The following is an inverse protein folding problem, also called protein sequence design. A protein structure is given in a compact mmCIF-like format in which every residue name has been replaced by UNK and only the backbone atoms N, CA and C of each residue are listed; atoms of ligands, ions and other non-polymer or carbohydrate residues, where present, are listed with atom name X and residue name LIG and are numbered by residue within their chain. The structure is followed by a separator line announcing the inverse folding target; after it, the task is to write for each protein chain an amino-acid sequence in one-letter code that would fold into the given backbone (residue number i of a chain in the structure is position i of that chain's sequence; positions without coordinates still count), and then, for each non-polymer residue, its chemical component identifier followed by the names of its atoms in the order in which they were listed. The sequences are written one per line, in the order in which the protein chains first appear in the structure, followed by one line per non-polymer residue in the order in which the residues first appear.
data_IF_333044390709
#
_entry.id   IF_333044390709
#
_cell.length_a   1.000
_cell.length_b   1.000
_cell.length_c   1.000
_cell.angle_alpha   90.00
_cell.angle_beta   90.00
_cell.angle_gamma   90.00
#
_symmetry.space_group_name_H-M   'P 1'
#
loop_
_entity.id
_entity.type
_entity.pdbx_description
1 polymer ?
#
# COMPACT_ATOMS: atom_id res chain seq x y z
N UNK A 1 20.38 8.15 3.90
CA UNK A 1 19.99 9.51 2.82
C UNK A 1 20.95 9.29 1.48
N UNK A 2 21.88 8.51 1.35
CA UNK A 2 22.75 8.36 0.36
C UNK A 2 22.33 7.27 -0.95
N UNK A 3 20.85 7.00 -0.45
CA UNK A 3 21.18 6.00 -1.53
C UNK A 3 21.62 4.06 -1.61
N UNK A 4 22.34 4.06 -0.41
CA UNK A 4 23.44 2.90 0.05
C UNK A 4 22.68 2.09 0.92
N UNK A 5 22.33 0.91 0.46
CA UNK A 5 21.71 -0.09 1.30
C UNK A 5 22.71 -0.58 2.24
N UNK A 6 22.22 -0.33 3.50
CA UNK A 6 22.97 -0.96 4.43
C UNK A 6 22.70 -1.99 5.90
N UNK A 7 23.27 -2.81 6.13
CA UNK A 7 22.87 -3.95 7.19
C UNK A 7 22.32 -3.47 8.26
N UNK A 8 21.33 -3.25 8.65
CA UNK A 8 20.78 -3.08 10.11
C UNK A 8 20.68 -4.07 11.07
N UNK A 9 20.78 -3.99 12.32
CA UNK A 9 20.38 -4.49 13.17
C UNK A 9 19.37 -4.75 13.85
N UNK A 10 18.52 -5.11 14.66
CA UNK A 10 17.12 -4.95 15.35
C UNK A 10 16.22 -4.91 14.50
N UNK A 11 15.18 -4.48 14.95
CA UNK A 11 13.48 -4.54 14.02
C UNK A 11 13.03 -2.94 13.03
N UNK A 12 12.59 -3.24 12.14
CA UNK A 12 12.98 -2.56 11.16
C UNK A 12 12.27 -1.16 11.82
N UNK A 13 11.35 -1.17 12.33
CA UNK A 13 10.36 0.14 13.12
C UNK A 13 11.20 0.71 14.01
N UNK A 14 12.21 -0.35 15.22
CA UNK A 14 13.10 0.14 15.59
C UNK A 14 14.53 1.43 15.04
N UNK A 15 14.73 0.90 13.91
CA UNK A 15 15.77 1.17 13.04
C UNK A 15 15.09 2.43 12.38
N UNK A 16 13.87 2.43 11.83
CA UNK A 16 13.42 3.68 11.39
C UNK A 16 12.86 4.68 12.42
N UNK A 17 12.61 4.70 13.37
CA UNK A 17 12.44 5.76 14.46
C UNK A 17 13.74 6.43 14.98
N UNK A 18 14.65 5.64 15.25
CA UNK A 18 15.70 5.81 15.74
C UNK A 18 16.38 6.81 14.81
N UNK A 19 16.31 6.29 13.00
CA UNK A 19 17.10 7.36 12.21
C UNK A 19 16.07 8.20 12.02
N UNK A 20 14.90 8.63 12.05
CA UNK A 20 13.79 9.86 12.44
C UNK A 20 14.25 10.82 13.35
N UNK A 21 14.59 10.16 14.77
CA UNK A 21 14.84 10.85 16.02
C UNK A 21 16.31 11.38 15.54
N UNK A 22 17.24 10.80 14.65
CA UNK A 22 18.65 11.50 14.62
C UNK A 22 18.76 12.73 13.78
N UNK A 23 17.43 12.77 12.67
CA UNK A 23 17.52 13.32 11.79
C UNK A 23 16.70 15.17 12.51
N UNK A 24 16.02 14.83 13.03
CA UNK A 24 15.32 15.60 14.10
C UNK A 24 16.20 16.63 14.85
N UNK A 25 17.18 15.35 15.62
CA UNK A 25 18.34 16.06 16.43
C UNK A 25 19.08 17.23 15.52
N UNK A 26 19.26 16.77 14.39
CA UNK A 26 20.29 17.45 13.11
C UNK A 26 19.35 18.65 13.33
N UNK A 27 17.82 18.36 12.42
CA UNK A 27 17.44 19.98 11.93
C UNK A 27 16.49 20.45 12.74
N UNK A 28 16.25 20.40 13.92
CA UNK A 28 15.45 20.93 15.21
C UNK A 28 15.68 22.71 15.08
N UNK A 29 16.92 22.98 14.39
CA UNK A 29 16.89 24.57 14.27
C UNK A 29 16.16 24.74 12.76
N UNK A 30 15.40 23.82 12.29
CA UNK A 30 14.80 24.10 10.84
C UNK A 30 13.59 23.84 10.91
N UNK A 31 12.89 24.16 10.19
CA UNK A 31 11.29 23.19 9.80
C UNK A 31 11.55 21.88 8.91
N UNK A 32 11.29 21.32 9.93
CA UNK A 32 11.36 19.45 8.53
C UNK A 32 9.95 19.08 8.78
N UNK A 33 10.13 18.26 7.85
CA UNK A 33 9.34 16.89 7.22
C UNK A 33 10.00 15.29 7.38
N UNK A 34 9.04 14.72 8.59
CA UNK A 34 9.46 13.44 8.37
C UNK A 34 8.58 12.38 7.98
N UNK A 35 8.80 11.98 7.25
CA UNK A 35 7.44 10.57 6.69
C UNK A 35 8.46 9.03 7.49
N UNK A 36 7.43 8.43 8.15
CA UNK A 36 8.00 7.70 8.54
C UNK A 36 7.07 6.29 8.73
N UNK A 37 7.40 5.75 7.37
CA UNK A 37 6.47 4.42 6.97
C UNK A 37 6.83 3.16 7.64
N UNK A 38 6.33 2.94 8.66
CA UNK A 38 6.46 1.43 9.24
C UNK A 38 6.25 0.49 8.43
N UNK A 39 6.97 -0.71 8.32
CA UNK A 39 6.45 -1.72 7.78
C UNK A 39 5.38 -2.71 8.21
N UNK A 40 5.25 -2.24 9.31
CA UNK A 40 4.18 -3.16 10.14
C UNK A 40 2.97 -2.56 10.20
N UNK A 41 1.63 -3.71 10.43
CA UNK A 41 1.76 -5.00 10.89
C UNK A 41 1.86 -5.72 9.85
N UNK A 42 2.30 -5.22 8.74
CA UNK A 42 2.38 -6.35 7.36
C UNK A 42 3.21 -7.12 7.36
N UNK A 43 2.69 -8.23 6.92
CA UNK A 43 3.83 -9.73 6.58
C UNK A 43 4.97 -9.61 6.18
N UNK A 44 6.01 -10.45 6.06
CA UNK A 44 5.74 -11.20 7.34
C UNK A 44 5.33 -11.02 8.51
N UNK A 45 4.72 -11.38 9.53
CA UNK A 45 4.59 -11.91 10.93
C UNK A 45 5.75 -12.24 11.29
N UNK A 46 6.49 -11.23 11.63
CA UNK A 46 7.88 -11.66 11.96
C UNK A 46 7.97 -10.68 13.90
N UNK A 47 8.37 -10.75 14.53
CA UNK A 47 8.37 -10.05 15.45
C UNK A 47 8.91 -10.98 17.02
N UNK A 48 9.74 -10.37 17.58
CA UNK A 48 10.52 -11.00 18.94
C UNK A 48 9.55 -10.65 20.07
N UNK A 49 9.77 -12.29 20.70
CA UNK A 49 9.38 -12.70 21.59
C UNK A 49 8.80 -11.98 22.68
N UNK A 50 9.55 -10.88 23.01
CA UNK A 50 9.42 -9.96 24.11
C UNK A 50 8.07 -9.19 23.83
N UNK A 51 7.45 -8.82 22.28
CA UNK A 51 5.80 -8.22 22.33
C UNK A 51 5.27 -9.30 21.92
N UNK A 52 5.56 -10.68 21.45
CA UNK A 52 4.70 -11.54 20.94
C UNK A 52 4.17 -12.75 22.31
N UNK A 53 4.81 -13.01 23.11
CA UNK A 53 4.53 -13.83 24.04
C UNK A 53 3.50 -13.54 25.20
N UNK A 54 3.56 -11.40 25.24
CA UNK A 54 2.13 -11.34 26.18
C UNK A 54 0.85 -11.47 25.64
N UNK A 55 0.87 -11.57 24.59
CA UNK A 55 -0.60 -11.64 23.67
C UNK A 55 -1.09 -13.21 23.63
N UNK A 56 -0.05 -14.02 23.45
CA UNK A 56 0.10 -15.43 22.75
C UNK A 56 -0.52 -15.98 24.23
N UNK A 57 0.50 -15.70 25.28
CA UNK A 57 0.07 -16.11 26.48
C UNK A 57 -1.57 -15.65 26.80
N UNK A 58 -2.28 -15.00 26.64
CA UNK A 58 -3.32 -14.72 26.53
C UNK A 58 -4.16 -15.48 26.60
N UNK A 59 -3.86 -16.21 25.39
CA UNK A 59 -4.61 -17.20 24.81
C UNK A 59 -5.96 -17.00 23.77
N UNK A 60 -5.52 -16.02 23.01
CA UNK A 60 -6.73 -15.44 22.17
C UNK A 60 -7.65 -15.95 21.95
N UNK A 61 -9.15 -15.49 22.02
CA UNK A 61 -10.03 -16.65 21.36
C UNK A 61 -10.68 -15.35 20.67
N UNK A 62 -11.68 -15.68 19.70
CA UNK A 62 -12.44 -14.51 19.32
C UNK A 62 -13.36 -14.40 19.94
N UNK A 63 -13.72 -15.32 21.04
CA UNK A 63 -14.69 -14.80 22.03
C UNK A 63 -14.56 -13.49 22.92
N UNK A 64 -13.17 -13.18 22.73
CA UNK A 64 -12.72 -12.31 23.64
C UNK A 64 -13.26 -10.87 23.30
N UNK A 65 -13.31 -10.78 21.85
CA UNK A 65 -13.49 -8.91 21.60
C UNK A 65 -15.47 -9.13 21.11
N UNK A 66 -15.42 -7.91 21.47
CA UNK A 66 -17.05 -7.59 21.60
C UNK A 66 -17.20 -8.07 20.16
N UNK A 67 -18.67 -8.83 19.92
CA UNK A 67 -19.44 -9.26 19.21
C UNK A 67 -20.91 -8.65 18.79
N UNK A 68 -20.27 -7.60 17.97
CA UNK A 68 -21.05 -6.55 16.96
C UNK A 68 -20.88 -6.11 15.84
N UNK A 69 -21.67 -5.58 14.95
CA UNK A 69 -21.43 -5.37 13.38
C UNK A 69 -20.62 -6.91 12.69
N UNK A 70 -20.62 -6.55 11.51
CA UNK A 70 -20.29 -7.02 10.78
C UNK A 70 -19.15 -8.62 10.96
N UNK A 71 -19.72 -9.72 10.66
CA UNK A 71 -19.04 -11.36 11.03
C UNK A 71 -17.37 -10.86 10.84
N UNK A 72 -16.71 -11.59 11.33
CA UNK A 72 -15.59 -12.14 11.07
C UNK A 72 -15.52 -12.63 9.39
N UNK A 73 -14.27 -12.05 9.09
CA UNK A 73 -14.25 -12.90 7.76
C UNK A 73 -13.35 -13.41 7.23
N UNK A 74 -13.13 -14.73 7.71
CA UNK A 74 -12.07 -15.80 7.40
C UNK A 74 -12.05 -16.14 8.61
N UNK A 75 -11.13 -17.37 9.04
CA UNK A 75 -10.68 -17.84 10.23
C UNK A 75 -9.59 -17.28 10.95
N UNK A 76 -10.37 -17.17 12.12
CA UNK A 76 -9.62 -16.24 13.10
C UNK A 76 -7.99 -17.13 13.54
N UNK A 77 -7.30 -16.54 13.77
CA UNK A 77 -6.09 -17.36 14.02
C UNK A 77 -5.27 -17.00 15.36
N UNK A 78 -5.53 -17.47 16.41
CA UNK A 78 -5.05 -16.96 17.65
C UNK A 78 -3.27 -16.53 17.80
N UNK A 79 -2.49 -17.02 17.05
CA UNK A 79 -1.44 -16.76 16.68
C UNK A 79 -0.84 -15.61 16.03
N UNK A 80 -1.65 -15.50 14.66
CA UNK A 80 -1.28 -14.83 13.84
C UNK A 80 -1.98 -13.46 14.33
N UNK A 81 -3.13 -13.71 14.90
CA UNK A 81 -3.51 -12.22 16.17
C UNK A 81 -2.44 -11.56 17.02
N UNK A 82 -1.72 -12.98 18.02
CA UNK A 82 -0.78 -12.26 18.98
C UNK A 82 0.28 -11.69 18.09
N UNK A 83 0.97 -12.44 17.11
CA UNK A 83 2.07 -11.59 16.62
C UNK A 83 2.02 -9.94 16.05
N UNK A 84 0.38 -10.54 15.43
CA UNK A 84 -0.30 -8.62 14.61
C UNK A 84 0.14 -7.69 16.09
N UNK A 85 -0.30 -8.57 17.27
CA UNK A 85 -0.78 -7.08 18.15
C UNK A 85 0.63 -6.82 19.06
N UNK A 86 1.45 -7.79 19.11
CA UNK A 86 2.85 -7.33 19.49
C UNK A 86 3.67 -6.15 18.49
N UNK A 87 3.39 -6.32 16.75
CA UNK A 87 4.07 -5.75 16.30
C UNK A 87 3.04 -4.00 16.32
N UNK A 88 1.74 -3.73 16.83
CA UNK A 88 1.20 -2.64 17.24
C UNK A 88 1.88 -2.26 18.19
N UNK A 89 2.13 -2.95 19.11
CA UNK A 89 3.07 -2.11 20.62
C UNK A 89 4.03 -1.78 20.15
N UNK A 90 4.77 -2.57 19.26
CA UNK A 90 6.38 -1.77 18.78
C UNK A 90 5.62 -0.18 18.54
N UNK A 91 5.10 -0.42 17.14
CA UNK A 91 3.96 1.08 16.89
C UNK A 91 4.35 1.91 17.87
N UNK A 92 3.38 1.38 18.93
CA UNK A 92 3.10 2.58 19.79
C UNK A 92 4.45 2.59 20.62
N UNK A 93 5.18 1.30 20.99
CA UNK A 93 6.23 1.87 21.29
C UNK A 93 7.18 2.90 20.98
N UNK A 94 7.30 2.87 19.54
CA UNK A 94 8.52 3.81 18.98
C UNK A 94 7.89 5.35 18.95
N UNK A 95 6.34 5.10 18.84
CA UNK A 95 5.70 6.71 18.56
C UNK A 95 5.94 6.95 20.05
N UNK A 96 6.07 6.36 21.22
CA UNK A 96 6.56 6.61 22.72
C UNK A 96 8.27 7.84 22.33
N UNK A 97 8.84 6.88 22.21
CA UNK A 97 9.77 6.99 21.84
C UNK A 97 9.99 8.53 20.74
N UNK A 98 9.32 8.65 19.68
CA UNK A 98 9.40 10.06 18.58
C UNK A 98 8.81 10.92 19.71
N UNK A 99 7.81 10.80 20.46
CA UNK A 99 7.14 12.06 21.09
C UNK A 99 8.21 12.60 22.11
N UNK A 100 8.71 11.20 23.13
CA UNK A 100 10.15 12.06 23.85
C UNK A 100 10.75 12.74 23.26
N UNK A 101 11.39 11.81 22.10
CA UNK A 101 12.84 12.77 21.12
C UNK A 101 11.85 14.10 21.00
N UNK A 102 10.77 14.56 20.36
CA UNK A 102 10.42 15.78 20.02
C UNK A 102 10.38 17.17 21.44
N UNK A 103 10.10 16.32 22.17
CA UNK A 103 9.84 17.36 23.85
C UNK A 103 11.42 17.41 24.50
N UNK A 104 12.50 16.26 23.98
CA UNK A 104 14.28 16.74 24.70
C UNK A 104 14.75 17.45 23.51
N UNK A 105 14.10 17.87 22.56
CA UNK A 105 14.63 18.66 21.49
C UNK A 105 13.89 19.77 21.71
N UNK A 106 12.84 20.17 22.82
CA UNK A 106 12.52 21.45 22.65
C UNK A 106 11.47 21.85 21.44
N UNK A 107 10.99 21.04 20.50
CA UNK A 107 10.03 21.20 19.06
C UNK A 107 8.87 20.86 19.33
N UNK A 108 8.57 19.93 20.09
CA UNK A 108 6.96 19.00 20.40
C UNK A 108 6.15 20.15 20.08
N UNK A 109 6.04 21.31 20.86
CA UNK A 109 4.65 22.38 20.55
C UNK A 109 4.51 22.90 19.21
N UNK A 110 5.50 22.91 18.52
CA UNK A 110 6.03 23.36 16.71
C UNK A 110 6.12 22.24 15.80
N UNK A 111 5.32 21.25 16.11
CA UNK A 111 5.70 19.78 15.35
C UNK A 111 4.04 19.47 15.32
N UNK A 112 3.82 19.32 14.28
CA UNK A 112 2.53 18.51 14.01
C UNK A 112 2.36 17.14 13.35
N UNK A 113 1.79 16.46 14.60
CA UNK A 113 2.21 14.73 13.72
C UNK A 113 1.28 13.77 13.57
N UNK A 114 0.71 13.44 12.23
CA UNK A 114 -0.13 12.76 11.99
C UNK A 114 0.20 11.25 11.91
N UNK A 115 -0.65 10.02 12.52
CA UNK A 115 -0.72 8.95 12.55
C UNK A 115 -1.81 8.34 11.46
N UNK A 116 -1.66 8.17 10.66
CA UNK A 116 -2.88 7.27 9.55
C UNK A 116 -2.15 5.88 9.16
N UNK A 117 -3.26 4.85 9.26
CA UNK A 117 -2.94 3.72 8.44
C UNK A 117 -3.19 3.68 6.88
N UNK A 118 -2.49 2.52 6.34
CA UNK A 118 -3.05 2.74 4.45
C UNK A 118 -4.31 2.40 4.33
N UNK A 119 -4.56 0.87 4.41
CA UNK A 119 -5.66 0.25 4.52
C UNK A 119 -5.89 -0.45 5.76
N UNK A 120 -7.29 -1.07 6.06
CA UNK A 120 -8.12 -1.88 7.13
C UNK A 120 -7.17 -3.11 6.93
N UNK A 121 -7.44 -4.43 7.93
CA UNK A 121 -6.76 -5.51 8.11
C UNK A 121 -6.00 -6.17 6.71
N UNK A 122 -5.01 -6.96 6.87
CA UNK A 122 -4.92 -8.35 6.39
C UNK A 122 -5.35 -9.12 6.67
N UNK A 123 -5.04 -9.65 7.86
CA UNK A 123 -5.86 -11.08 8.95
C UNK A 123 -6.68 -10.91 9.21
N UNK A 124 -7.87 -12.07 9.28
CA UNK A 124 -8.89 -12.02 10.33
C UNK A 124 -8.80 -11.76 11.54
N UNK A 125 -9.13 -10.33 12.09
CA UNK A 125 -8.97 -10.13 13.55
C UNK A 125 -10.04 -9.12 14.03
N UNK A 126 -9.99 -8.44 15.14
CA UNK A 126 -10.94 -7.54 15.49
C UNK A 126 -10.71 -5.72 14.76
N UNK A 127 -11.83 -5.32 14.08
CA UNK A 127 -11.60 -4.30 13.29
C UNK A 127 -12.79 -3.55 13.68
N UNK A 128 -13.63 -3.04 15.07
CA UNK A 128 -14.87 -2.67 15.65
C UNK A 128 -15.68 -2.86 14.98
N UNK A 129 -16.30 -4.17 14.04
CA UNK A 129 -17.28 -4.39 13.70
C UNK A 129 -17.96 -3.88 12.20
N UNK A 130 -16.60 -3.62 11.91
CA UNK A 130 -16.48 -2.58 10.61
C UNK A 130 -16.47 -4.13 8.97
N UNK A 131 -17.45 -4.05 8.12
CA UNK A 131 -17.26 -5.31 6.85
C UNK A 131 -16.40 -4.76 6.23
N UNK A 132 -15.70 -5.90 5.68
CA UNK A 132 -14.87 -6.16 4.65
C UNK A 132 -13.38 -5.96 5.37
N UNK A 133 -12.58 -6.13 4.82
CA UNK A 133 -11.19 -6.50 4.99
C UNK A 133 -9.84 -5.41 3.97
N UNK A 134 -8.64 -5.58 3.99
CA UNK A 134 -7.72 -4.84 3.16
C UNK A 134 -8.03 -5.59 1.49
N UNK A 135 -8.04 -4.89 0.75
CA UNK A 135 -8.73 -5.31 -0.77
C UNK A 135 -9.74 -5.14 -0.69
N UNK A 136 -11.12 -4.41 0.00
CA UNK A 136 -11.94 -4.57 -0.43
C UNK A 136 -12.53 -2.87 0.22
N UNK A 137 -13.84 -2.44 -0.15
CA UNK A 137 -14.15 -1.31 -0.20
C UNK A 137 -15.54 -0.78 0.70
N UNK A 138 -15.56 -2.12 1.59
CA UNK A 138 -16.56 -1.71 3.03
C UNK A 138 -15.59 -0.62 4.08
N UNK A 139 -16.00 -0.24 4.70
CA UNK A 139 -15.34 0.39 5.85
C UNK A 139 -14.20 -0.20 6.86
N UNK A 140 -14.58 -1.44 6.71
CA UNK A 140 -13.36 -2.95 7.49
C UNK A 140 -12.01 -2.49 6.50
N UNK A 141 -12.42 -1.95 5.32
CA UNK A 141 -11.12 -1.61 4.22
C UNK A 141 -10.49 -0.34 4.26
N UNK A 142 -11.20 0.28 4.40
CA UNK A 142 -11.18 1.74 3.66
C UNK A 142 -11.13 2.99 4.65
N UNK A 143 -11.81 2.37 5.90
CA UNK A 143 -11.95 3.20 7.55
C UNK A 143 -11.04 2.94 8.16
N UNK A 144 -9.94 3.56 8.17
CA UNK A 144 -8.77 3.61 9.21
C UNK A 144 -8.36 3.96 10.47
N UNK A 145 -7.56 3.70 11.19
CA UNK A 145 -7.05 4.99 12.26
C UNK A 145 -6.99 6.32 11.99
N UNK A 146 -6.80 7.43 12.24
CA UNK A 146 -6.56 8.35 12.23
C UNK A 146 -6.61 9.01 13.71
N UNK A 147 -5.36 9.31 13.66
CA UNK A 147 -5.10 10.48 14.92
C UNK A 147 -3.67 11.92 14.20
N UNK A 148 -4.21 13.01 14.93
CA UNK A 148 -3.51 14.75 14.81
C UNK A 148 -3.12 15.14 15.89
N UNK A 149 -1.89 15.33 16.10
CA UNK A 149 -1.21 15.79 17.38
C UNK A 149 -0.63 17.06 17.21
N UNK A 150 -0.57 18.05 17.61
CA UNK A 150 -0.33 19.56 17.49
C UNK A 150 -0.17 20.56 18.74
N UNK A 151 0.58 20.03 20.09
CA UNK A 151 0.18 20.46 20.91
C UNK A 151 -0.10 22.26 21.17
N UNK A 152 1.29 22.80 20.18
CA UNK A 152 0.11 24.51 20.42
C UNK A 152 -0.69 25.39 19.96
N UNK A 153 -1.48 24.21 18.71
CA UNK A 153 -2.83 24.71 18.52
C UNK A 153 -3.90 23.73 18.82
N UNK A 154 -3.99 22.32 19.11
CA UNK A 154 -4.64 21.76 19.21
C UNK A 154 -4.71 21.38 20.89
N UNK A 155 -6.01 21.49 21.42
CA UNK A 155 -6.06 21.62 23.41
C UNK A 155 -6.93 20.26 23.04
N UNK A 156 -6.77 19.44 24.55
CA UNK A 156 -8.14 18.20 24.76
C UNK A 156 -8.45 17.52 23.00
N UNK A 157 -9.21 16.71 23.55
CA UNK A 157 -9.47 15.14 22.70
C UNK A 157 -10.36 16.02 21.87
N UNK A 158 -10.36 16.02 20.40
CA UNK A 158 -11.08 16.67 19.07
C UNK A 158 -11.73 15.64 18.46
N UNK A 159 -13.02 15.14 18.31
CA UNK A 159 -13.38 14.23 17.26
C UNK A 159 -13.77 14.72 15.93
N UNK A 160 -12.98 14.41 14.93
CA UNK A 160 -13.82 15.20 13.72
C UNK A 160 -14.79 14.09 13.00
N UNK A 161 -15.97 14.18 12.98
CA UNK A 161 -16.88 13.08 11.86
C UNK A 161 -16.85 13.54 10.54
N UNK A 162 -16.21 14.69 9.91
CA UNK A 162 -16.68 15.18 8.57
C UNK A 162 -16.10 13.26 8.03
N UNK A 163 -15.98 13.10 7.00
CA UNK A 163 -14.86 11.98 5.96
C UNK A 163 -14.31 13.00 5.27
N UNK A 164 -13.26 12.34 6.24
CA UNK A 164 -11.65 12.53 5.57
C UNK A 164 -10.63 11.63 4.70
N UNK A 165 -10.28 12.21 4.10
CA UNK A 165 -9.16 10.81 3.02
C UNK A 165 -7.84 11.36 2.98
N UNK A 166 -6.69 10.25 3.07
CA UNK A 166 -5.38 10.83 2.38
C UNK A 166 -5.13 12.13 1.56
N UNK A 167 -5.66 12.20 0.36
CA UNK A 167 -6.07 13.16 -0.27
C UNK A 167 -5.28 14.96 -0.03
N UNK A 168 -6.20 14.71 1.65
CA UNK A 168 -6.72 15.94 2.33
C UNK A 168 -5.39 15.82 2.96
N UNK A 169 -4.40 15.21 3.07
CA UNK A 169 -3.03 15.62 3.63
C UNK A 169 -2.37 16.49 3.44
N UNK A 170 -1.87 16.87 1.72
CA UNK A 170 -0.92 17.55 0.75
C UNK A 170 -1.72 18.85 0.87
N UNK A 171 -3.29 19.09 1.24
CA UNK A 171 -3.26 20.50 1.31
C UNK A 171 -3.96 21.07 2.06
N UNK A 172 -4.03 19.77 3.71
CA UNK A 172 -3.89 20.40 4.91
C UNK A 172 -2.57 20.46 5.56
N UNK A 173 -1.32 20.06 4.94
CA UNK A 173 -0.32 20.51 5.24
C UNK A 173 0.57 21.84 4.87
N UNK A 174 0.27 22.05 3.65
CA UNK A 174 0.69 23.27 2.80
C UNK A 174 0.24 24.31 3.77
N UNK A 175 -1.29 24.43 3.90
CA UNK A 175 -2.31 25.13 4.49
C UNK A 175 -1.57 26.01 5.94
N UNK A 176 -1.39 24.25 6.85
CA UNK A 176 -0.51 24.50 7.91
C UNK A 176 1.15 25.33 7.98
N UNK A 177 1.70 24.82 6.38
CA UNK A 177 2.64 25.59 6.40
C UNK A 177 2.71 26.73 6.12
N UNK A 178 1.68 27.20 5.87
CA UNK A 178 1.60 29.09 4.81
C UNK A 178 2.08 29.04 3.44
N UNK A 179 1.87 27.50 2.69
CA UNK A 179 2.50 27.26 1.34
C UNK A 179 1.06 27.20 0.28
N UNK A 180 1.31 27.77 -0.72
CA UNK A 180 0.52 28.41 -1.57
C UNK A 180 0.87 26.66 -2.73
N UNK A 181 -0.31 25.94 -2.76
CA UNK A 181 -0.40 25.01 -3.83
C UNK A 181 0.58 25.72 -5.60
N UNK A 182 1.30 25.08 -5.98
CA UNK A 182 1.69 25.36 -7.39
C UNK A 182 0.45 25.71 -8.52
N UNK A 183 0.38 26.42 -8.91
CA UNK A 183 -1.19 27.15 -9.84
C UNK A 183 -1.58 26.05 -11.08
N UNK A 184 -0.55 25.20 -11.61
CA UNK A 184 -0.85 24.17 -12.47
C UNK A 184 -1.16 23.25 -11.86
N UNK A 185 -0.77 22.62 -10.50
CA UNK A 185 -1.56 21.49 -9.54
C UNK A 185 -3.13 21.45 -9.04
N UNK A 186 -3.56 20.76 -10.15
CA UNK A 186 -5.20 20.29 -9.21
C UNK A 186 -5.48 19.48 -8.51
N UNK A 187 -5.57 19.81 -7.08
CA UNK A 187 -5.52 18.99 -5.99
C UNK A 187 -6.62 18.39 -5.28
N UNK A 188 -7.19 17.10 -4.91
CA UNK A 188 -8.57 16.36 -5.12
C UNK A 188 -8.78 16.45 -3.92
N UNK A 189 -8.19 16.46 -3.00
CA UNK A 189 -8.22 17.14 -1.62
C UNK A 189 -8.72 18.33 -0.99
N UNK A 190 -9.26 18.56 0.08
CA UNK A 190 -9.78 20.20 0.78
C UNK A 190 -8.56 20.22 2.10
N UNK A 191 -8.02 20.68 2.75
CA UNK A 191 -7.93 21.28 3.85
C UNK A 191 -9.00 20.84 4.29
N UNK A 192 -8.38 20.19 5.59
CA UNK A 192 -9.05 20.07 7.08
C UNK A 192 -8.70 20.69 8.19
N UNK A 193 -7.64 21.90 8.00
CA UNK A 193 -7.53 22.44 9.39
C UNK A 193 -8.05 23.53 9.95
N UNK A 194 -9.51 24.18 9.41
CA UNK A 194 -10.69 24.52 9.98
C UNK A 194 -11.35 23.64 10.71
N UNK A 195 -11.52 22.20 11.05
CA UNK A 195 -11.95 21.38 11.81
C UNK A 195 -11.25 20.98 12.49
N UNK A 196 -9.77 21.19 12.60
CA UNK A 196 -8.44 20.98 13.58
C UNK A 196 -9.14 22.37 14.89
N UNK A 197 -9.24 23.62 14.54
CA UNK A 197 -10.00 24.38 15.36
C UNK A 197 -11.31 24.61 16.21
N UNK A 198 -11.82 23.90 14.95
CA UNK A 198 -13.60 23.80 15.34
C UNK A 198 -13.89 22.44 14.55
N UNK A 199 -14.72 21.41 15.36
CA UNK A 199 -15.18 20.52 14.58
C UNK A 199 -16.49 20.86 13.74
N UNK A 200 -16.45 21.93 14.24
CA UNK A 200 -18.16 22.54 14.07
C UNK A 200 -17.93 23.90 12.76
N UNK A 201 -17.03 24.05 12.32
CA UNK A 201 -16.83 24.63 10.73
C UNK A 201 -17.24 24.88 10.17
N UNK A 202 -17.50 25.27 8.94
CA UNK A 202 -18.57 24.83 7.71
C UNK A 202 -17.18 24.77 7.07
N UNK A 203 -17.44 23.50 6.69
CA UNK A 203 -16.50 22.44 6.21
C UNK A 203 -17.30 21.55 4.77
N UNK A 204 -18.10 21.69 3.31
CA UNK A 204 -18.77 21.34 3.05
C UNK A 204 -18.64 20.14 2.61
N UNK A 205 -19.52 19.24 3.11
CA UNK A 205 -19.82 17.87 2.43
C UNK A 205 -19.05 17.62 0.80
N UNK A 206 -18.98 16.50 0.69
CA UNK A 206 -18.72 15.86 -0.47
C UNK A 206 -18.46 14.28 -0.57
N UNK A 207 -19.18 13.49 -1.43
CA UNK A 207 -18.07 12.12 -1.71
C UNK A 207 -16.85 11.97 -1.75
N UNK A 208 -16.37 10.54 -1.12
CA UNK A 208 -15.35 9.97 -1.32
C UNK A 208 -15.31 9.02 -2.02
N UNK A 209 -14.41 8.91 -3.24
CA UNK A 209 -14.45 8.04 -3.94
C UNK A 209 -13.21 6.90 -4.01
N UNK A 210 -13.52 5.65 -4.10
CA UNK A 210 -12.48 4.53 -4.02
C UNK A 210 -12.52 3.58 -4.68
N UNK A 211 -11.62 3.12 -5.68
CA UNK A 211 -11.63 1.90 -6.42
C UNK A 211 -10.19 1.38 -6.03
N UNK A 212 -10.83 0.13 -6.78
CA UNK A 212 -9.63 -1.12 -6.53
C UNK A 212 -9.16 -1.57 -7.67
N UNK A 213 -8.50 -1.82 -8.04
CA UNK A 213 -8.66 -3.03 -9.69
C UNK A 213 -7.13 -3.31 -9.70
N UNK A 214 -7.22 -4.71 -10.05
CA UNK A 214 -5.96 -5.43 -10.24
C UNK A 214 -5.95 -6.41 -12.27
N UNK A 215 -6.13 -4.95 -12.65
CA UNK A 215 -5.42 -4.92 -14.64
C UNK A 215 -4.70 -3.98 -14.71
N UNK A 216 -4.83 -3.92 -16.33
CA UNK A 216 -3.87 -3.15 -16.68
C UNK A 216 -4.63 -1.90 -17.31
N UNK A 217 -5.85 -2.17 -17.57
CA UNK A 217 -6.69 -0.90 -18.19
C UNK A 217 -8.23 -0.76 -16.84
N UNK A 218 -8.18 0.29 -16.02
CA UNK A 218 -9.22 0.81 -15.54
C UNK A 218 -10.45 0.66 -15.90
N UNK A 219 -11.32 0.32 -15.20
CA UNK A 219 -12.52 -0.16 -15.69
C UNK A 219 -13.73 0.01 -14.77
N UNK A 220 -14.94 0.62 -15.33
CA UNK A 220 -15.55 1.79 -14.34
C UNK A 220 -16.73 0.83 -13.59
N UNK A 221 -16.70 0.82 -12.05
CA UNK A 221 -17.52 -0.35 -11.70
C UNK A 221 -17.14 -1.24 -10.51
N UNK A 222 -15.67 -1.62 -11.09
CA UNK A 222 -14.94 -2.58 -10.10
C UNK A 222 -14.44 -1.93 -9.00
N UNK A 223 -14.83 -3.01 -8.26
CA UNK A 223 -14.63 -3.02 -6.55
C UNK A 223 -14.63 -1.50 -6.24
N UNK A 224 -15.26 -0.46 -6.30
CA UNK A 224 -15.66 0.62 -6.20
C UNK A 224 -16.92 1.53 -5.00
N UNK A 225 -16.55 2.23 -4.40
CA UNK A 225 -17.37 3.08 -3.51
C UNK A 225 -17.61 4.70 -3.45
N UNK A 226 -18.69 5.17 -3.26
CA UNK A 226 -18.83 6.65 -3.05
C UNK A 226 -18.94 6.96 -1.87
N UNK A 227 -18.41 7.66 -0.85
CA UNK A 227 -18.63 7.51 0.03
C UNK A 227 -18.94 8.92 0.49
N UNK A 228 -20.42 9.61 0.71
CA UNK A 228 -20.62 10.75 1.54
C UNK A 228 -20.90 10.57 2.80
N UNK A 229 -20.95 11.71 3.59
CA UNK A 229 -21.49 12.30 5.09
C UNK A 229 -22.20 11.12 5.65
N UNK A 230 -22.84 10.62 5.17
CA UNK A 230 -24.43 10.01 5.83
C UNK A 230 -24.28 8.40 4.76
N UNK A 231 -24.48 8.25 3.86
CA UNK A 231 -24.49 7.15 2.61
C UNK A 231 -23.29 7.03 1.61
N UNK A 232 -23.47 5.75 1.60
CA UNK A 232 -22.52 4.89 0.73
C UNK A 232 -23.14 3.93 -0.05
N UNK A 233 -22.66 4.39 -1.48
CA UNK A 233 -22.64 3.25 -2.44
C UNK A 233 -21.51 2.36 -2.46
N UNK A 234 -21.39 0.65 -2.87
CA UNK A 234 -20.49 0.33 -2.55
C UNK A 234 -21.08 -0.56 -3.92
N UNK A 235 -19.85 -0.99 -4.81
CA UNK A 235 -19.81 -2.37 -5.75
C UNK A 235 -18.69 -3.48 -4.98
N UNK A 236 -18.79 -4.65 -4.46
CA UNK A 236 -17.60 -5.05 -4.03
C UNK A 236 -16.75 -6.23 -5.01
N UNK A 237 -17.45 -6.08 -6.37
CA UNK A 237 -17.13 -7.45 -7.28
C UNK A 237 -16.06 -6.72 -8.24
N UNK A 238 -15.00 -7.47 -8.75
CA UNK A 238 -13.82 -7.46 -9.65
C UNK A 238 -12.56 -6.93 -9.13
N UNK A 239 -12.52 -7.46 -7.49
CA UNK A 239 -11.14 -7.23 -7.22
C UNK A 239 -10.04 -9.11 -7.90
N UNK A 240 -10.71 -9.14 -8.30
CA UNK A 240 -9.82 -10.37 -9.36
C UNK A 240 -8.92 -9.76 -10.63
N UNK A 241 -7.94 -10.28 -10.61
CA UNK A 241 -6.50 -10.10 -11.79
C UNK A 241 -6.60 -10.02 -12.97
N UNK A 242 -6.57 -9.47 -13.92
CA UNK A 242 -6.68 -8.84 -15.38
C UNK A 242 -8.03 -8.31 -15.38
N UNK A 243 -8.21 -7.75 -16.60
CA UNK A 243 -9.58 -7.34 -17.40
C UNK A 243 -10.64 -7.81 -17.27
N UNK A 244 -10.83 -9.22 -17.31
CA UNK A 244 -12.40 -9.78 -17.55
C UNK A 244 -13.44 -9.05 -17.23
N UNK A 245 -14.30 -9.37 -17.85
CA UNK A 245 -16.02 -8.64 -17.37
C UNK A 245 -16.26 -9.18 -16.21
N UNK A 246 -16.95 -8.06 -15.54
CA UNK A 246 -17.72 -8.23 -14.41
C UNK A 246 -19.32 -7.92 -14.40
N UNK A 247 -20.02 -8.21 -14.31
CA UNK A 247 -21.18 -7.83 -13.52
C UNK A 247 -21.26 -7.22 -12.32
N UNK A 248 -21.51 -5.72 -12.57
CA UNK A 248 -21.73 -5.02 -11.36
C UNK A 248 -22.82 -5.29 -10.08
N UNK A 249 -22.34 -5.85 -8.78
CA UNK A 249 -23.53 -5.53 -8.03
C UNK A 249 -23.44 -4.59 -6.79
N UNK A 250 -24.41 -3.22 -6.87
CA UNK A 250 -24.71 -2.66 -5.87
C UNK A 250 -25.26 -2.61 -4.85
N UNK A 251 -24.39 -2.31 -3.79
CA UNK A 251 -25.39 -2.05 -2.83
C UNK A 251 -25.16 -0.38 -1.62
N UNK A 252 -26.02 0.13 -1.10
CA UNK A 252 -26.23 1.07 -0.94
C UNK A 252 -26.34 0.76 0.80
N UNK A 253 -25.59 1.69 1.93
CA UNK A 253 -25.85 1.88 2.99
C UNK A 253 -25.83 3.31 3.62
N UNK A 254 -27.21 3.33 4.81
CA UNK A 254 -26.80 4.63 5.80
C UNK A 254 -25.75 4.35 6.67
N UNK A 255 -24.77 5.00 6.86
CA UNK A 255 -23.75 4.64 7.51
C UNK A 255 -23.99 5.69 9.12
N UNK A 256 -25.11 6.61 8.98
CA UNK A 256 -25.27 7.14 10.86
C UNK A 256 -26.24 6.09 11.48
N UNK A 257 -26.56 5.43 10.63
CA UNK A 257 -27.97 4.02 11.21
C UNK A 257 -26.93 2.43 11.30
N UNK A 258 -26.55 2.42 10.27
CA UNK A 258 -25.80 0.99 9.91
C UNK A 258 -24.35 1.04 9.59
N UNK A 259 -23.33 1.95 10.67
CA UNK A 259 -22.02 1.98 10.60
C UNK A 259 -21.31 0.57 10.07
N UNK A 260 -21.48 -0.71 9.76
CA UNK A 260 -21.39 -1.69 10.11
C UNK A 260 -21.73 -2.43 8.31
N UNK A 261 -22.76 -1.68 7.64
CA UNK A 261 -22.82 -2.13 6.41
C UNK A 261 -23.65 -3.67 6.33
N UNK A 262 -24.61 -3.65 7.21
CA UNK A 262 -25.23 -4.93 7.25
C UNK A 262 -26.84 -4.49 6.58
N UNK A 263 -27.45 -3.97 6.31
CA UNK A 263 -29.02 -3.60 5.50
C UNK A 263 -28.38 -2.73 4.52
N UNK A 264 -28.60 -3.31 3.42
CA UNK A 264 -28.63 -2.93 1.92
C UNK A 264 -30.21 -2.24 1.70
N UNK A 265 -29.71 -0.91 1.51
CA UNK A 265 -30.83 -0.03 0.74
C UNK A 265 -31.00 -0.30 -0.62
N UNK A 266 -30.63 -0.60 -1.83
CA UNK A 266 -30.08 -0.39 -2.98
C UNK A 266 -32.04 -0.87 -3.45
N UNK A 267 -32.57 -1.79 -2.85
CA UNK A 267 -33.95 -1.92 -3.73
C UNK A 267 -34.89 -1.36 -3.07
N UNK A 268 -34.90 -0.45 -2.14
CA UNK A 268 -35.48 0.32 -1.34
C UNK A 268 -35.14 1.75 -1.76
N UNK A 269 -34.37 2.49 -2.06
CA UNK A 269 -33.74 3.31 -2.69
C UNK A 269 -33.15 3.78 -3.74
N UNK A 270 -33.71 3.20 -5.06
CA UNK A 270 -33.38 3.34 -6.34
C UNK A 270 -32.56 4.70 -6.94
N UNK A 271 -33.38 5.97 -6.21
CA UNK A 271 -33.09 7.06 -7.00
C UNK A 271 -31.89 7.77 -6.10
N UNK A 272 -31.60 7.72 -5.03
CA UNK A 272 -30.46 7.61 -4.19
C UNK A 272 -29.02 6.81 -4.90
N UNK A 273 -29.23 5.54 -5.37
CA UNK A 273 -28.30 4.78 -5.80
C UNK A 273 -27.78 5.22 -7.23
N UNK A 274 -29.24 5.26 -8.16
CA UNK A 274 -28.54 6.05 -9.29
C UNK A 274 -28.17 7.36 -9.32
N UNK A 275 -28.29 8.37 -8.57
CA UNK A 275 -27.46 9.34 -7.96
C UNK A 275 -26.29 9.15 -7.61
N UNK A 276 -25.75 8.72 -6.35
CA UNK A 276 -24.26 7.95 -6.29
C UNK A 276 -23.45 7.30 -7.62
N UNK A 277 -24.40 6.32 -8.10
CA UNK A 277 -23.70 5.73 -9.63
C UNK A 277 -23.16 6.98 -10.57
N UNK A 278 -24.24 7.96 -10.70
CA UNK A 278 -23.78 9.08 -11.62
C UNK A 278 -22.45 10.06 -11.57
N UNK A 279 -22.87 10.12 -9.68
CA UNK A 279 -21.53 11.04 -8.91
C UNK A 279 -20.09 10.12 -9.27
N UNK A 280 -20.38 8.59 -9.25
CA UNK A 280 -18.89 7.59 -9.71
C UNK A 280 -18.42 8.02 -10.95
N UNK A 281 -19.48 7.83 -11.93
CA UNK A 281 -19.02 7.87 -13.58
C UNK A 281 -18.58 9.07 -13.95
N UNK A 282 -18.87 10.44 -12.86
CA UNK A 282 -18.45 11.60 -13.26
C UNK A 282 -17.00 11.55 -12.99
N UNK A 283 -16.80 11.35 -11.84
CA UNK A 283 -15.08 10.92 -11.20
C UNK A 283 -14.52 10.41 -11.52
N UNK A 284 -14.86 8.92 -11.96
CA UNK A 284 -14.27 8.11 -13.03
C UNK A 284 -13.48 8.61 -14.26
N UNK A 285 -14.46 9.16 -15.27
CA UNK A 285 -14.24 10.38 -15.99
C UNK A 285 -13.29 10.85 -15.88
N UNK A 286 -13.73 11.90 -14.90
CA UNK A 286 -12.58 13.19 -14.73
C UNK A 286 -11.21 12.39 -14.44
N UNK A 287 -10.76 11.51 -13.42
CA UNK A 287 -9.68 11.39 -12.98
C UNK A 287 -8.89 10.04 -14.05
N UNK A 288 -9.63 9.72 -15.19
CA UNK A 288 -9.50 8.90 -16.25
C UNK A 288 -8.83 9.37 -17.64
N UNK A 289 -9.72 10.87 -17.92
CA UNK A 289 -9.42 11.82 -18.90
C UNK A 289 -7.98 12.00 -19.35
N UNK A 290 -7.14 11.94 -18.44
CA UNK A 290 -5.84 12.42 -18.30
C UNK A 290 -4.53 11.97 -18.75
N UNK A 291 -5.20 10.33 -18.55
CA UNK A 291 -4.43 9.44 -18.28
C UNK A 291 -3.91 8.62 -19.54
N UNK A 292 -2.88 8.58 -20.09
CA UNK A 292 -2.51 7.50 -21.33
C UNK A 292 -1.72 6.10 -20.27
N UNK A 293 -3.01 5.47 -20.14
CA UNK A 293 -2.49 3.94 -19.64
C UNK A 293 -2.08 3.24 -19.94
N UNK A 294 -0.79 3.91 -21.19
CA UNK A 294 0.75 3.22 -21.39
C UNK A 294 1.07 2.26 -20.13
N UNK A 295 1.80 1.18 -20.57
CA UNK A 295 2.52 0.25 -19.90
C UNK A 295 3.52 0.68 -19.23
N UNK A 296 3.64 0.87 -17.88
CA UNK A 296 4.92 1.27 -17.40
C UNK A 296 5.91 0.88 -17.71
N UNK A 297 7.21 1.61 -17.67
CA UNK A 297 8.43 0.75 -18.00
C UNK A 297 9.53 0.87 -17.25
N UNK A 298 10.23 0.02 -16.90
CA UNK A 298 11.36 -0.15 -16.14
C UNK A 298 12.47 -0.05 -16.61
N UNK A 299 13.48 1.73 -16.23
CA UNK A 299 14.40 2.27 -16.99
C UNK A 299 15.72 0.97 -17.01
N UNK A 300 16.22 0.52 -17.85
CA UNK A 300 17.39 -0.19 -17.37
C UNK A 300 18.64 0.40 -17.72
N UNK A 301 19.94 0.67 -17.04
CA UNK A 301 21.25 1.34 -17.39
C UNK A 301 21.00 2.97 -16.83
N UNK A 302 19.80 3.17 -16.66
CA UNK A 302 19.43 4.70 -16.22
C UNK A 302 20.69 5.27 -14.88
N UNK A 303 21.40 6.44 -15.06
CA UNK A 303 22.14 6.75 -14.06
C UNK A 303 22.13 6.54 -12.66
N UNK A 304 20.47 7.40 -11.89
CA UNK A 304 20.30 7.28 -11.02
C UNK A 304 19.38 5.88 -10.55
N UNK A 305 19.57 4.77 -10.95
CA UNK A 305 19.10 3.47 -10.90
C UNK A 305 19.86 2.33 -11.69
N UNK A 306 21.00 2.60 -11.36
CA UNK A 306 21.98 1.24 -11.83
C UNK A 306 22.79 0.76 -10.65
N UNK A 307 22.70 -0.62 -9.98
CA UNK A 307 21.98 -1.54 -10.97
C UNK A 307 20.45 -1.37 -10.55
N UNK A 308 19.25 -1.67 -11.98
CA UNK A 308 18.24 -1.92 -11.51
C UNK A 308 17.44 -2.93 -11.39
N UNK A 309 16.92 -3.19 -10.32
CA UNK A 309 16.00 -4.65 -9.88
C UNK A 309 14.49 -4.36 -9.97
N UNK A 310 14.57 -5.56 -11.10
CA UNK A 310 13.28 -6.10 -11.68
C UNK A 310 12.25 -7.35 -10.35
N UNK A 311 11.55 -6.90 -9.84
CA UNK A 311 10.71 -7.34 -9.10
C UNK A 311 9.27 -8.48 -9.86
N UNK A 312 8.89 -9.17 -9.34
CA UNK A 312 7.76 -10.09 -9.61
C UNK A 312 6.46 -9.18 -9.29
N UNK A 313 6.38 -7.55 -8.59
CA UNK A 313 5.29 -6.83 -8.88
C UNK A 313 4.82 -6.15 -9.90
N UNK A 314 5.79 -6.25 -10.83
CA UNK A 314 6.00 -5.44 -12.06
C UNK A 314 5.78 -6.57 -13.32
N UNK A 315 6.20 -7.59 -13.33
CA UNK A 315 6.11 -8.88 -14.55
C UNK A 315 4.33 -8.68 -14.82
N UNK A 316 4.43 -9.56 -15.83
CA UNK A 316 3.04 -9.37 -16.83
C UNK A 316 2.57 -10.97 -17.16
N UNK A 317 1.64 -11.32 -17.53
CA UNK A 317 1.78 -12.66 -18.10
C UNK A 317 0.42 -13.15 -17.21
N UNK A 318 0.15 -14.42 -17.81
CA UNK A 318 -0.99 -15.57 -17.22
C UNK A 318 -1.08 -15.99 -16.38
N UNK A 319 0.72 -16.41 -15.56
CA UNK A 319 1.10 -16.82 -14.36
C UNK A 319 1.75 -15.80 -13.48
N UNK A 320 1.98 -14.52 -13.63
CA UNK A 320 2.55 -13.82 -13.53
C UNK A 320 2.19 -13.32 -11.61
N UNK A 321 2.83 -13.60 -10.47
CA UNK A 321 2.22 -12.96 -9.69
C UNK A 321 3.36 -13.48 -8.46
N UNK A 322 3.48 -13.40 -7.03
CA UNK A 322 4.35 -13.68 -6.54
C UNK A 322 4.27 -14.96 -5.83
N UNK A 323 3.63 -16.21 -6.39
CA UNK A 323 3.16 -17.73 -6.02
C UNK A 323 4.66 -18.38 -6.32
N UNK A 324 5.24 -19.24 -5.80
CA UNK A 324 5.83 -20.45 -6.50
C UNK A 324 5.46 -20.62 -7.35
N UNK A 325 6.47 -21.03 -8.50
CA UNK A 325 6.22 -21.26 -9.79
C UNK A 325 5.45 -20.23 -10.44
N UNK A 326 5.54 -19.06 -9.86
CA UNK A 326 4.90 -17.76 -11.24
C UNK A 326 6.35 -17.74 -12.09
N UNK A 327 5.86 -17.24 -13.36
CA UNK A 327 6.75 -16.56 -14.19
C UNK A 327 6.19 -15.42 -15.56
N UNK A 328 6.83 -14.90 -15.73
CA UNK A 328 6.17 -13.66 -16.17
C UNK A 328 7.39 -12.58 -16.93
N UNK A 329 6.85 -11.73 -17.61
CA UNK A 329 7.86 -10.52 -18.66
C UNK A 329 7.88 -9.29 -17.70
N UNK A 330 9.10 -8.83 -17.98
CA UNK A 330 9.01 -7.12 -17.59
C UNK A 330 8.99 -6.86 -18.84
N UNK A 331 8.02 -5.30 -18.89
CA UNK A 331 8.20 -4.53 -19.51
C UNK A 331 9.07 -3.05 -19.14
N UNK A 332 10.28 -3.13 -20.09
CA UNK A 332 11.60 -2.23 -19.76
C UNK A 332 11.78 -1.39 -20.74
N UNK A 333 12.71 -0.46 -20.61
CA UNK A 333 13.16 0.32 -21.16
C UNK A 333 14.65 0.37 -21.10
N UNK A 334 15.44 -0.01 -22.43
CA UNK A 334 17.02 0.63 -22.46
C UNK A 334 17.33 1.89 -22.33
N UNK A 335 17.84 2.17 -21.71
CA UNK A 335 17.74 4.31 -21.96
C UNK A 335 19.18 4.75 -23.13
N UNK A 336 20.26 3.14 -23.34
CA UNK A 336 21.30 3.28 -24.23
C UNK A 336 21.96 1.81 -24.58
N UNK A 337 22.30 2.04 -26.36
CA UNK A 337 22.98 1.26 -26.85
C UNK A 337 24.52 0.65 -25.37
N UNK A 338 24.27 -0.87 -25.65
CA UNK A 338 25.62 -1.73 -24.85
C UNK A 338 25.36 -2.74 -24.44
N UNK A 339 26.07 -3.19 -23.30
CA UNK A 339 26.02 -4.78 -22.60
C UNK A 339 25.40 -4.61 -21.42
N UNK A 340 24.75 -5.44 -21.06
CA UNK A 340 23.50 -5.03 -19.52
C UNK A 340 24.48 -7.15 -18.92
N UNK A 341 24.39 -6.71 -18.00
CA UNK A 341 24.58 -8.43 -16.94
C UNK A 341 22.85 -8.33 -16.13
N UNK A 342 22.77 -9.31 -16.32
CA UNK A 342 21.10 -9.88 -16.15
C UNK A 342 21.82 -10.71 -14.70
N UNK A 343 21.63 -10.73 -13.28
CA UNK A 343 21.75 -11.81 -11.91
C UNK A 343 20.30 -12.03 -11.89
N UNK A 344 20.06 -13.37 -12.43
CA UNK A 344 18.61 -14.05 -11.83
C UNK A 344 18.71 -14.39 -10.60
N UNK A 345 17.64 -14.14 -9.46
CA UNK A 345 17.78 -14.58 -7.98
C UNK A 345 16.80 -15.47 -7.75
N UNK A 346 16.96 -16.40 -7.51
CA UNK A 346 15.56 -17.40 -6.90
C UNK A 346 15.08 -17.92 -5.92
N UNK A 347 14.01 -17.89 -5.29
CA UNK A 347 13.60 -18.82 -4.19
C UNK A 347 13.34 -20.24 -3.86
N UNK A 348 13.47 -21.16 -5.41
CA UNK A 348 13.68 -22.41 -4.94
C UNK A 348 15.05 -23.02 -5.37
N UNK A 349 15.60 -23.33 -4.46
CA UNK A 349 16.67 -24.42 -4.56
C UNK A 349 16.43 -25.55 -5.44
N UNK A 350 16.50 -25.96 -6.38
CA UNK A 350 16.79 -27.44 -7.03
C UNK A 350 17.34 -28.49 -6.86
N UNK A 351 16.88 -29.65 -6.27
CA UNK A 351 17.60 -30.80 -5.89
C UNK A 351 18.27 -31.59 -7.14
N UNK A 352 17.69 -30.83 -8.41
CA UNK A 352 18.72 -31.33 -9.67
C UNK A 352 18.98 -29.94 -10.43
N UNK A 353 20.22 -30.28 -11.71
CA UNK A 353 20.52 -29.42 -12.58
C UNK A 353 19.47 -28.99 -13.42
N UNK A 354 18.92 -27.89 -13.82
CA UNK A 354 18.34 -27.06 -14.65
C UNK A 354 18.88 -26.75 -15.95
N UNK A 355 18.16 -25.68 -16.42
CA UNK A 355 18.75 -24.52 -17.57
C UNK A 355 18.02 -23.30 -17.15
N UNK A 356 18.72 -22.52 -17.30
CA UNK A 356 18.36 -20.98 -16.84
C UNK A 356 18.16 -20.98 -18.32
N UNK A 357 17.01 -19.98 -18.73
CA UNK A 357 16.63 -19.07 -19.63
C UNK A 357 17.15 -17.81 -19.74
N UNK A 358 17.01 -16.87 -19.87
CA UNK A 358 16.87 -15.76 -20.53
C UNK A 358 16.89 -15.10 -21.82
N UNK A 359 15.38 -15.03 -22.05
CA UNK A 359 14.38 -14.42 -23.16
C UNK A 359 15.01 -12.33 -23.41
N UNK A 360 15.50 -11.49 -24.16
CA UNK A 360 15.36 -10.44 -24.06
C UNK A 360 14.94 -9.79 -25.41
N UNK A 361 13.93 -9.31 -25.63
CA UNK A 361 13.12 -8.85 -27.30
C UNK A 361 12.78 -10.08 -27.56
N UNK A 362 13.66 -10.82 -29.03
CA UNK A 362 13.57 -11.75 -29.96
C UNK A 362 14.43 -12.84 -29.74
N UNK A 363 15.59 -12.24 -28.94
CA UNK A 363 16.67 -13.11 -28.45
C UNK A 363 16.57 -14.24 -26.73
N UNK A 364 16.87 -15.59 -27.13
CA UNK A 364 16.75 -16.10 -26.08
C UNK A 364 18.29 -16.55 -25.93
N UNK A 365 18.44 -16.48 -24.14
CA UNK A 365 20.09 -17.37 -24.50
C UNK A 365 19.73 -17.90 -22.90
N UNK A 366 20.76 -18.61 -22.56
CA UNK A 366 20.67 -20.19 -21.92
C UNK A 366 21.71 -20.12 -20.99
N UNK A 367 21.40 -20.63 -19.98
CA UNK A 367 23.06 -21.02 -19.22
C UNK A 367 22.51 -22.53 -18.42
N UNK A 368 23.37 -23.21 -18.14
CA UNK A 368 23.63 -24.38 -16.99
C UNK A 368 23.14 -24.03 -16.09
N UNK A 369 22.31 -24.16 -15.10
CA UNK A 369 21.98 -24.14 -13.80
C UNK A 369 22.42 -25.24 -12.40
N UNK A 370 22.85 -25.29 -11.64
CA UNK A 370 23.53 -25.66 -10.79
C UNK A 370 22.46 -26.22 -10.05
N UNK A 371 22.50 -27.52 -9.36
CA UNK A 371 21.68 -28.29 -8.19
C UNK A 371 22.22 -26.88 -7.09
N UNK A 372 21.33 -26.99 -5.92
CA UNK A 372 21.43 -25.81 -5.39
C UNK A 372 22.04 -24.85 -5.10
N UNK A 373 21.52 -24.25 -6.45
CA UNK A 373 21.86 -22.55 -6.97
C UNK A 373 20.89 -22.08 -6.40
N UNK A 374 20.91 -20.54 -6.21
CA UNK A 374 20.20 -19.39 -5.75
C UNK A 374 20.24 -18.57 -6.72
N UNK A 375 21.23 -18.49 -7.92
CA UNK A 375 21.44 -16.97 -8.67
C UNK A 375 22.48 -17.65 -9.61
N UNK A 376 21.71 -17.30 -10.99
CA UNK A 376 22.31 -17.34 -12.40
C UNK A 376 22.16 -16.13 -12.84
N UNK A 377 23.70 -15.73 -13.61
CA UNK A 377 24.05 -14.33 -13.91
C UNK A 377 24.37 -14.46 -15.55
N UNK A 378 23.75 -13.82 -16.32
CA UNK A 378 24.15 -14.09 -17.85
C UNK A 378 24.40 -12.35 -18.34
N UNK A 379 25.92 -12.82 -18.53
CA UNK A 379 26.75 -11.43 -18.84
C UNK A 379 27.28 -10.68 -20.12
N UNK A 380 27.41 -9.83 -20.15
CA UNK A 380 27.41 -8.81 -22.10
C UNK A 380 26.24 -8.76 -22.68
N UNK A 381 24.95 -8.86 -21.98
CA UNK A 381 23.70 -9.16 -23.14
C UNK A 381 23.49 -8.22 -23.93
N UNK A 382 23.75 -7.84 -25.18
CA UNK A 382 23.67 -6.58 -26.17
C UNK A 382 22.23 -6.18 -25.88
N UNK A 383 21.82 -4.84 -26.02
CA UNK A 383 20.64 -4.13 -26.18
C UNK A 383 20.87 -2.95 -26.60
N UNK A 384 19.77 -2.62 -27.52
CA UNK A 384 19.86 -1.37 -28.28
C UNK A 384 19.10 -0.58 -26.99
N UNK A 385 18.94 0.88 -27.17
CA UNK A 385 17.90 1.76 -26.43
C UNK A 385 16.45 1.83 -26.94
N UNK A 386 15.60 1.76 -26.27
CA UNK A 386 14.31 1.60 -26.54
C UNK A 386 13.76 0.35 -25.87
N UNK A 387 12.63 0.20 -25.99
CA UNK A 387 11.95 -0.74 -25.56
C UNK A 387 11.93 -2.00 -25.65
N UNK A 388 12.08 -2.90 -24.81
CA UNK A 388 12.50 -4.38 -24.11
C UNK A 388 11.89 -5.05 -23.84
N UNK A 389 11.48 -6.29 -23.53
CA UNK A 389 9.78 -7.14 -22.95
C UNK A 389 11.95 -8.12 -22.79
N UNK A 390 11.60 -8.30 -20.93
CA UNK A 390 12.61 -9.28 -20.34
C UNK A 390 11.88 -10.01 -19.88
N UNK A 391 12.19 -11.80 -20.20
CA UNK A 391 11.37 -12.88 -19.60
C UNK A 391 12.36 -13.74 -19.52
N UNK A 392 12.72 -14.57 -18.09
CA UNK A 392 13.42 -15.10 -17.53
C UNK A 392 12.78 -16.20 -16.90
N UNK A 393 13.41 -17.66 -16.86
CA UNK A 393 12.80 -18.36 -16.43
C UNK A 393 14.05 -19.62 -16.43
N UNK A 394 14.02 -20.79 -14.92
CA UNK A 394 14.59 -21.88 -15.47
C UNK A 394 13.44 -23.09 -15.61
N UNK A 395 14.37 -23.72 -16.51
CA UNK A 395 13.31 -25.03 -17.08
C UNK A 395 13.87 -26.29 -16.07
N UNK A 396 12.85 -26.54 -15.32
CA UNK A 396 12.98 -27.81 -14.29
C UNK A 396 11.64 -28.69 -14.15
N UNK A 397 12.13 -30.05 -14.43
CA UNK A 397 10.88 -31.15 -14.38
C UNK A 397 9.52 -30.78 -15.24
N UNK A 398 10.12 -30.49 -16.64
CA UNK A 398 8.95 -29.61 -17.61
C UNK A 398 8.41 -28.27 -16.96
N UNK A 399 8.54 -27.41 -16.15
CA UNK A 399 7.88 -26.38 -15.36
C UNK A 399 8.82 -25.53 -15.83
N UNK A 400 8.05 -23.98 -16.34
CA UNK A 400 8.82 -23.16 -15.92
C UNK A 400 8.69 -22.10 -14.76
N UNK A 401 9.65 -21.68 -14.01
CA UNK A 401 10.22 -21.03 -12.82
C UNK A 401 10.56 -20.14 -12.98
N UNK A 402 9.90 -18.96 -12.56
CA UNK A 402 10.47 -17.59 -12.97
C UNK A 402 11.64 -16.69 -11.73
N UNK A 403 12.43 -16.09 -11.40
CA UNK A 403 13.16 -15.37 -10.17
C UNK A 403 11.91 -14.67 -9.62
N UNK A 404 12.68 -14.53 -8.40
CA UNK A 404 12.13 -13.69 -7.52
C UNK A 404 12.71 -12.12 -7.81
N UNK A 405 13.27 -11.96 -8.15
CA UNK A 405 14.69 -10.85 -8.36
C UNK A 405 15.64 -10.68 -9.51
N UNK A 406 15.81 -9.66 -10.84
CA UNK A 406 16.53 -9.85 -11.42
C UNK A 406 16.83 -8.54 -11.59
N UNK A 407 18.38 -8.55 -10.98
CA UNK A 407 19.56 -7.07 -10.59
C UNK A 407 19.96 -7.12 -12.25
N UNK A 408 19.64 -6.02 -13.03
CA UNK A 408 20.37 -5.40 -14.13
C UNK A 408 21.48 -4.40 -13.99
N UNK A 409 22.28 -4.48 -14.46
CA UNK A 409 23.81 -3.53 -14.43
C UNK A 409 24.32 -3.39 -16.17
N UNK A 410 24.50 -2.40 -16.00
CA UNK A 410 24.50 -1.66 -17.28
C UNK A 410 25.94 -1.15 -17.08
#
# INVERSE_FOLDING_TARGET
HNGEEVQGQGYCSDIFTDAAIDFIRKEKNHPFLVYLPFNCPHTPLEISDEYYLPYKNLNMKWEMFPQYGAPLMGKFDPDETAKVYGMVTNIDMNLGKLFAALKAQGVEENTVVLFITDNGPQQPRYKAGLKGRKGMVYEGGIHVPGFIRWPKSLRGDVKVEQPLAHIDVVPTFLDICGVEPKPDVKLDGRSFKPLLSNPSADWPDRNLYFQWHRGDVPQPFRACAVRGPRYKMTQANGVQEGDGEIEPKFELYDLAEDPYEMNDLSETNPELLATLQSDYEDWFEDVSSSRGYDVPRIHLGAPQDNPTTLTRQDWRGPVAGWREGGWGIWYTKAEKDGNYDFELQFNVTLDQPGTAHLRVGETEHTLDYEAGGETVTFKDIPLEAGNVEVEPWIEHEGKKLGPMYTVVTY
#
